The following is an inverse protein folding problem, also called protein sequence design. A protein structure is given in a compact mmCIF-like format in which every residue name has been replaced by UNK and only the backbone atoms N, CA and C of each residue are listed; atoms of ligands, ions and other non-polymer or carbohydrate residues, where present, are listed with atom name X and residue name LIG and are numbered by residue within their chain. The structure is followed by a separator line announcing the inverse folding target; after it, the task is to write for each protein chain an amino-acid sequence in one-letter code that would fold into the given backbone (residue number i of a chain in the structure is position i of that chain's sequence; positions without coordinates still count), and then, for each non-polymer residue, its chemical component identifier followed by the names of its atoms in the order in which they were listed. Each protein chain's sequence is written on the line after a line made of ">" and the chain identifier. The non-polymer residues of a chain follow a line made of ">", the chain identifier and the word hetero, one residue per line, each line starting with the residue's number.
data_IF_388963976383
#
_entry.id   IF_388963976383
#
_cell.length_a   1.000
_cell.length_b   1.000
_cell.length_c   1.000
_cell.angle_alpha   90.00
_cell.angle_beta   90.00
_cell.angle_gamma   90.00
#
_symmetry.space_group_name_H-M   'P 1'
#
loop_
_entity.id
_entity.type
_entity.pdbx_description
1 polymer ?
#
# COMPACT_ATOMS: atom_id res chain seq x y z
N UNK A 1 -61.42 69.00 25.25
CA UNK A 1 -60.72 68.95 26.47
C UNK A 1 -59.64 67.65 26.17
N UNK A 2 -59.66 66.78 25.39
CA UNK A 2 -58.11 65.71 25.00
C UNK A 2 -57.07 66.42 24.70
N UNK A 3 -56.56 67.24 24.61
CA UNK A 3 -55.39 67.73 23.90
C UNK A 3 -54.35 67.73 25.08
N UNK A 4 -54.61 68.51 26.14
CA UNK A 4 -53.87 68.59 27.39
C UNK A 4 -53.21 67.89 28.13
N UNK A 5 -53.48 65.96 28.11
CA UNK A 5 -53.75 65.54 29.31
C UNK A 5 -52.63 64.49 28.32
N UNK A 6 -52.25 64.37 27.27
CA UNK A 6 -51.15 63.70 26.15
C UNK A 6 -50.00 64.19 26.84
N UNK A 7 -49.68 65.35 26.80
CA UNK A 7 -48.83 66.12 26.62
C UNK A 7 -47.85 65.92 28.46
N UNK A 8 -48.22 65.72 29.30
CA UNK A 8 -48.05 65.60 30.62
C UNK A 8 -46.97 64.40 30.64
N UNK A 9 -47.43 63.40 29.94
CA UNK A 9 -46.76 61.71 30.01
C UNK A 9 -45.58 61.88 29.23
N UNK A 10 -45.48 62.22 27.96
CA UNK A 10 -44.79 62.13 26.57
C UNK A 10 -43.45 63.61 27.49
N UNK A 11 -44.27 64.59 27.92
CA UNK A 11 -43.11 65.31 28.18
C UNK A 11 -42.18 64.77 29.69
N UNK A 12 -42.70 64.25 30.35
CA UNK A 12 -42.03 63.62 31.92
C UNK A 12 -40.94 62.37 30.84
N UNK A 13 -41.42 61.82 29.96
CA UNK A 13 -40.34 60.63 28.97
C UNK A 13 -39.55 61.27 28.53
N UNK A 14 -39.86 62.61 28.20
CA UNK A 14 -38.59 63.57 27.05
C UNK A 14 -37.77 63.91 28.88
N UNK A 15 -38.15 64.52 29.71
CA UNK A 15 -37.38 64.89 30.70
C UNK A 15 -36.23 63.83 31.28
N UNK A 16 -36.95 62.26 31.57
CA UNK A 16 -36.36 61.64 31.98
C UNK A 16 -35.40 61.29 31.39
N UNK A 17 -35.28 61.25 29.61
CA UNK A 17 -34.49 60.91 28.81
C UNK A 17 -33.34 62.02 28.71
N UNK A 18 -33.73 63.03 28.70
CA UNK A 18 -32.64 64.25 28.89
C UNK A 18 -31.89 64.41 29.96
N UNK A 19 -32.52 64.29 31.23
CA UNK A 19 -31.47 63.83 32.54
C UNK A 19 -31.19 62.82 31.99
N UNK A 20 -31.32 61.64 31.58
CA UNK A 20 -30.24 60.56 31.26
C UNK A 20 -29.44 60.91 29.85
N UNK A 21 -29.41 61.12 28.71
CA UNK A 21 -28.65 61.89 28.34
C UNK A 21 -27.14 62.80 28.91
N UNK A 22 -28.01 63.75 29.59
CA UNK A 22 -27.24 64.83 30.32
C UNK A 22 -26.00 63.80 31.50
N UNK A 23 -26.82 62.78 32.11
CA UNK A 23 -25.76 62.02 32.88
C UNK A 23 -24.87 61.87 32.08
N UNK A 24 -25.64 60.50 30.74
CA UNK A 24 -24.29 59.74 30.16
C UNK A 24 -23.59 60.97 29.38
N UNK A 25 -23.95 61.68 29.24
CA UNK A 25 -22.99 62.60 27.87
C UNK A 25 -21.62 63.39 28.89
N UNK A 26 -22.00 63.39 30.60
CA UNK A 26 -21.60 64.14 31.36
C UNK A 26 -20.06 63.38 31.53
N UNK A 27 -20.19 61.65 31.53
CA UNK A 27 -19.19 60.94 31.67
C UNK A 27 -18.45 61.04 30.49
N UNK A 28 -18.41 61.61 29.44
CA UNK A 28 -17.49 61.77 27.66
C UNK A 28 -16.61 63.21 27.92
N UNK A 29 -15.73 63.21 28.33
CA UNK A 29 -14.97 63.87 28.03
C UNK A 29 -14.40 64.67 26.43
N UNK A 30 -14.50 65.96 26.14
CA UNK A 30 -14.76 65.92 25.01
C UNK A 30 -13.06 66.73 24.66
N UNK A 31 -12.66 67.10 25.88
CA UNK A 31 -10.70 68.12 25.85
C UNK A 31 -10.14 66.69 26.06
N UNK A 32 -9.80 66.11 24.70
CA UNK A 32 -8.35 65.09 25.28
C UNK A 32 -7.64 64.96 24.64
N UNK A 33 -7.21 66.20 23.96
CA UNK A 33 -6.10 67.02 23.35
C UNK A 33 -5.24 68.21 24.32
N UNK A 34 -4.00 67.77 24.91
CA UNK A 34 -2.86 68.25 25.38
C UNK A 34 -1.79 68.52 24.97
N UNK A 35 -1.11 69.53 24.67
CA UNK A 35 -0.06 69.92 24.21
C UNK A 35 1.38 69.80 24.96
N UNK A 36 2.67 69.08 24.59
CA UNK A 36 3.81 68.93 25.10
C UNK A 36 4.74 69.71 24.39
N UNK A 37 5.54 70.42 24.88
CA UNK A 37 6.85 71.01 24.14
C UNK A 37 8.07 70.15 24.02
N UNK A 38 7.94 68.85 24.37
CA UNK A 38 8.87 68.01 24.77
C UNK A 38 8.68 66.69 24.80
N UNK A 39 9.57 65.32 23.90
CA UNK A 39 8.84 64.33 23.59
C UNK A 39 9.14 63.31 25.15
N UNK A 40 10.27 63.89 25.89
CA UNK A 40 10.34 63.28 27.09
C UNK A 40 9.29 63.65 27.77
N UNK A 41 8.36 64.62 28.20
CA UNK A 41 7.73 65.07 29.30
C UNK A 41 6.48 64.34 29.11
N UNK A 42 5.85 64.27 27.47
CA UNK A 42 5.16 63.50 26.80
C UNK A 42 5.30 62.32 27.06
N UNK A 43 6.48 61.26 27.10
CA UNK A 43 6.24 59.91 27.40
C UNK A 43 6.27 60.03 29.04
N UNK A 44 7.11 60.72 29.68
CA UNK A 44 6.32 60.19 31.40
C UNK A 44 5.34 60.33 31.41
N UNK A 45 4.69 61.82 30.99
CA UNK A 45 3.15 62.01 31.11
C UNK A 45 2.27 60.80 30.75
N UNK A 46 2.65 60.12 29.66
CA UNK A 46 2.05 58.73 29.31
C UNK A 46 1.99 57.26 29.73
N UNK A 47 3.08 57.60 30.58
CA UNK A 47 3.20 56.30 31.15
C UNK A 47 3.15 56.29 32.72
N UNK A 48 2.37 57.44 33.66
CA UNK A 48 1.34 57.87 34.52
C UNK A 48 -0.05 57.45 34.56
N UNK A 49 -0.48 58.08 33.12
CA UNK A 49 -1.54 57.85 32.59
C UNK A 49 -2.15 56.19 32.50
N UNK A 50 -0.70 55.61 32.17
CA UNK A 50 -1.22 53.72 31.80
C UNK A 50 -1.44 53.23 33.00
N UNK A 51 -0.81 53.81 33.93
CA UNK A 51 -0.56 53.23 35.63
C UNK A 51 -1.97 53.67 36.11
N UNK A 52 -2.68 54.76 35.69
CA UNK A 52 -3.37 55.04 36.02
C UNK A 52 -4.94 54.29 35.68
N UNK A 53 -4.81 53.52 34.44
CA UNK A 53 -5.86 53.17 33.90
C UNK A 53 -6.76 54.28 32.97
N UNK A 54 -6.66 55.38 32.86
CA UNK A 54 -7.17 56.32 31.76
C UNK A 54 -7.22 55.78 30.92
N UNK A 55 -8.21 54.86 30.57
CA UNK A 55 -8.73 54.23 29.02
C UNK A 55 -8.20 54.93 28.12
N UNK A 56 -8.55 56.21 27.60
CA UNK A 56 -8.06 56.64 26.21
C UNK A 56 -7.09 57.97 26.54
N UNK A 57 -6.71 58.85 27.35
CA UNK A 57 -5.60 59.76 27.15
C UNK A 57 -4.07 58.89 27.76
N UNK A 58 -4.11 57.67 28.03
CA UNK A 58 -2.55 57.12 28.40
C UNK A 58 -2.20 56.33 26.82
N UNK A 59 -2.95 56.00 25.63
CA UNK A 59 -3.13 55.17 24.85
C UNK A 59 -2.34 55.92 23.73
N UNK A 60 -2.88 57.04 23.01
CA UNK A 60 -1.67 57.80 22.12
C UNK A 60 -1.20 58.81 22.07
N UNK A 61 -0.14 58.97 21.82
CA UNK A 61 0.66 59.92 21.33
C UNK A 61 1.31 60.63 20.45
N UNK A 62 0.91 61.86 19.97
CA UNK A 62 1.12 62.42 18.39
C UNK A 62 2.38 63.08 18.49
N UNK A 63 3.98 63.17 17.75
CA UNK A 63 4.46 63.53 17.28
C UNK A 63 5.18 63.94 16.09
N UNK A 64 4.85 65.34 16.42
CA UNK A 64 5.15 66.60 14.92
C UNK A 64 6.94 66.41 14.79
N UNK A 65 7.28 65.83 13.34
CA UNK A 65 8.30 65.69 13.29
C UNK A 65 8.48 67.27 12.26
N UNK A 66 8.76 68.43 13.14
CA UNK A 66 9.40 69.54 12.29
C UNK A 66 10.67 69.81 12.45
N UNK A 67 11.26 70.24 11.08
CA UNK A 67 12.69 70.91 11.07
C UNK A 67 12.77 71.81 11.58
N UNK A 68 14.08 71.95 12.99
CA UNK A 68 14.61 72.56 13.65
C UNK A 68 15.00 73.90 12.66
N UNK A 69 15.29 74.22 11.71
CA UNK A 69 15.62 75.49 10.54
C UNK A 69 14.69 76.23 10.51
N UNK A 70 13.25 76.40 11.26
CA UNK A 70 12.28 77.29 10.84
C UNK A 70 12.67 78.16 11.90
N UNK A 71 13.18 79.26 11.51
CA UNK A 71 12.97 80.66 12.53
C UNK A 71 11.75 80.75 12.74
N UNK A 72 10.99 81.67 13.65
CA UNK A 72 10.02 81.65 14.14
C UNK A 72 9.00 83.14 12.94
N UNK A 73 9.61 83.79 12.70
CA UNK A 73 9.12 84.98 11.65
C UNK A 73 8.68 84.16 10.20
N UNK A 74 8.71 83.49 9.90
CA UNK A 74 7.85 83.40 8.35
C UNK A 74 6.52 82.68 8.39
N UNK A 75 5.89 83.20 8.63
CA UNK A 75 4.36 82.93 8.23
C UNK A 75 3.56 81.36 9.02
N UNK A 76 2.55 81.92 9.75
CA UNK A 76 1.57 80.81 9.97
C UNK A 76 0.92 79.37 9.27
N UNK A 77 1.74 79.03 8.42
CA UNK A 77 1.46 78.08 7.28
C UNK A 77 2.32 76.87 7.70
N UNK A 78 1.83 76.04 7.68
CA UNK A 78 2.37 75.00 7.81
C UNK A 78 3.20 74.30 6.60
N UNK A 79 4.54 73.21 6.65
CA UNK A 79 4.78 73.16 6.06
C UNK A 79 4.65 72.36 4.99
N UNK A 80 5.14 72.35 3.70
CA UNK A 80 4.23 71.67 2.22
C UNK A 80 4.20 69.89 2.52
N UNK A 81 5.16 69.53 3.21
CA UNK A 81 5.13 67.86 3.73
C UNK A 81 5.51 68.32 5.20
N UNK A 82 4.47 67.38 5.68
CA UNK A 82 4.22 67.50 7.56
C UNK A 82 4.71 65.87 7.96
N UNK A 83 5.43 65.56 8.77
CA UNK A 83 5.90 64.05 9.06
C UNK A 83 5.09 64.43 10.44
N UNK A 84 4.43 63.02 10.47
CA UNK A 84 3.97 63.26 12.18
C UNK A 84 4.06 61.65 12.72
N UNK A 85 4.37 61.26 13.61
CA UNK A 85 4.57 59.92 14.30
C UNK A 85 3.44 59.67 15.39
N UNK A 86 2.12 58.36 14.89
CA UNK A 86 1.44 58.33 15.75
C UNK A 86 1.74 57.41 16.55
N UNK A 87 2.41 57.17 18.22
CA UNK A 87 2.79 56.34 19.07
C UNK A 87 1.51 55.86 19.53
N UNK A 88 1.82 54.59 20.04
CA UNK A 88 0.50 54.04 21.11
C UNK A 88 1.03 52.56 21.30
N UNK A 89 0.23 51.96 22.97
CA UNK A 89 0.99 50.95 23.27
C UNK A 89 0.89 49.50 22.64
N UNK A 90 1.58 48.93 22.86
CA UNK A 90 1.58 47.27 21.91
C UNK A 90 -0.25 46.40 21.89
N UNK A 91 -0.43 47.22 22.88
CA UNK A 91 -1.93 46.17 23.44
C UNK A 91 -3.38 46.86 22.21
N UNK A 92 -2.90 48.24 21.87
CA UNK A 92 -3.77 48.75 20.86
C UNK A 92 -3.39 48.62 19.49
N UNK A 93 -2.23 48.69 19.32
CA UNK A 93 -1.91 48.53 17.68
C UNK A 93 -0.92 46.90 17.29
N UNK A 94 -1.05 47.11 16.04
CA UNK A 94 -0.53 45.53 15.79
C UNK A 94 0.88 46.14 16.14
N UNK A 95 1.69 45.01 16.55
CA UNK A 95 3.08 45.11 16.41
C UNK A 95 3.92 45.22 14.77
N UNK A 96 4.86 46.10 14.74
CA UNK A 96 5.68 46.63 13.59
C UNK A 96 6.08 46.20 13.50
N UNK A 97 7.26 44.71 14.09
CA UNK A 97 8.55 43.91 13.98
C UNK A 97 8.60 43.08 12.74
N UNK A 98 7.34 42.90 12.58
CA UNK A 98 6.75 42.08 11.07
C UNK A 98 5.87 42.71 10.54
N UNK A 99 6.18 42.96 9.11
CA UNK A 99 5.00 43.44 7.93
C UNK A 99 4.67 42.07 7.62
N UNK A 100 4.63 41.28 7.39
CA UNK A 100 3.95 39.83 6.91
C UNK A 100 4.60 38.50 7.95
N UNK A 101 3.07 37.75 8.11
CA UNK A 101 3.38 36.44 8.56
C UNK A 101 4.74 35.57 7.84
N UNK A 102 5.51 34.91 8.86
CA UNK A 102 6.80 33.84 7.63
C UNK A 102 6.18 33.28 7.54
N UNK A 103 5.35 32.11 7.53
CA UNK A 103 4.76 31.06 7.43
C UNK A 103 3.04 31.78 6.55
N UNK A 104 3.21 31.21 5.70
CA UNK A 104 1.97 32.14 4.51
C UNK A 104 0.77 30.87 4.98
N UNK A 105 -0.66 32.01 5.84
CA UNK A 105 -1.51 31.26 6.12
C UNK A 105 -2.96 31.11 4.98
N UNK A 106 -3.21 30.39 4.63
CA UNK A 106 -4.60 30.13 3.66
C UNK A 106 -5.81 30.57 4.70
N UNK A 107 -6.03 31.34 5.31
CA UNK A 107 -7.35 31.74 6.11
C UNK A 107 -7.06 33.36 6.34
N UNK A 108 -8.94 33.67 6.28
CA UNK A 108 -8.79 35.40 6.76
C UNK A 108 -8.16 35.05 8.20
N UNK A 109 -7.73 36.54 8.38
CA UNK A 109 -7.76 36.74 9.87
C UNK A 109 -8.99 37.20 10.96
N UNK A 110 -9.07 35.75 11.33
CA UNK A 110 -10.52 35.20 11.65
C UNK A 110 -11.20 35.86 13.01
N UNK A 111 -10.25 37.08 13.65
CA UNK A 111 -10.72 37.52 15.12
C UNK A 111 -11.11 39.38 15.15
N UNK A 112 -12.06 39.14 15.04
CA UNK A 112 -12.08 40.99 15.19
C UNK A 112 -11.95 41.49 16.05
N UNK A 113 -11.00 41.13 17.65
CA UNK A 113 -10.27 41.57 18.32
C UNK A 113 -8.83 41.74 17.91
N UNK A 114 -8.07 40.59 17.36
CA UNK A 114 -6.69 40.78 17.26
C UNK A 114 -5.93 41.38 15.33
N UNK A 115 -7.31 40.69 14.35
CA UNK A 115 -7.50 41.65 12.69
C UNK A 115 -6.98 42.71 13.10
N UNK A 116 -8.28 43.09 14.02
CA UNK A 116 -8.55 44.51 13.13
C UNK A 116 -8.50 45.83 14.19
N UNK A 117 -7.34 45.56 15.04
CA UNK A 117 -6.69 46.87 15.95
C UNK A 117 -6.60 48.25 15.43
N UNK A 118 -6.33 48.58 14.13
CA UNK A 118 -6.27 49.77 13.74
C UNK A 118 -7.54 50.50 13.23
N UNK A 119 -8.71 49.50 13.16
CA UNK A 119 -10.23 49.67 13.03
C UNK A 119 -10.83 50.53 14.08
N UNK A 120 -10.35 50.59 15.24
CA UNK A 120 -11.08 50.81 16.25
C UNK A 120 -10.81 52.27 16.88
N UNK A 121 -9.45 52.87 17.02
CA UNK A 121 -8.77 54.01 16.93
C UNK A 121 -7.58 54.43 16.46
N UNK A 122 -7.04 53.49 15.95
CA UNK A 122 -5.62 54.12 14.83
C UNK A 122 -6.64 54.99 13.97
N UNK A 123 -7.11 53.99 13.03
CA UNK A 123 -7.63 54.92 11.52
C UNK A 123 -8.84 55.83 11.78
N UNK A 124 -9.35 55.98 12.99
CA UNK A 124 -10.51 57.60 12.89
C UNK A 124 -9.28 58.59 13.47
N UNK A 125 -8.56 58.20 14.51
CA UNK A 125 -7.43 58.64 14.68
C UNK A 125 -6.65 59.84 13.70
N UNK A 126 -6.25 58.82 12.60
CA UNK A 126 -5.53 59.02 11.74
C UNK A 126 -5.77 59.96 10.87
N UNK A 127 -7.58 59.81 10.78
CA UNK A 127 -8.71 60.43 9.45
C UNK A 127 -8.85 61.81 9.82
N UNK A 128 -8.75 61.92 11.72
CA UNK A 128 -9.24 63.32 12.11
C UNK A 128 -8.01 63.95 12.19
N UNK A 129 -6.37 63.63 12.77
CA UNK A 129 -5.32 63.78 12.33
C UNK A 129 -5.21 64.68 10.87
N UNK A 130 -5.18 63.80 9.61
CA UNK A 130 -4.98 64.27 8.22
C UNK A 130 -5.93 65.06 7.62
N UNK A 131 -7.58 65.15 8.25
CA UNK A 131 -8.31 66.25 7.90
C UNK A 131 -8.19 67.40 8.34
N UNK A 132 -7.62 67.62 9.51
CA UNK A 132 -7.15 68.85 10.58
C UNK A 132 -5.46 69.28 9.22
N UNK A 133 -4.62 68.34 9.20
CA UNK A 133 -3.73 69.14 8.64
C UNK A 133 -4.15 69.57 6.94
N UNK A 134 -4.89 68.87 6.38
CA UNK A 134 -5.18 69.22 5.07
C UNK A 134 -5.98 70.43 5.56
N UNK A 135 -6.91 70.52 6.42
CA UNK A 135 -7.62 71.96 6.31
C UNK A 135 -7.12 72.76 6.79
N UNK A 136 -5.63 72.79 7.87
CA UNK A 136 -4.80 73.53 8.07
C UNK A 136 -4.07 74.22 6.90
N UNK A 137 -3.47 73.51 6.17
CA UNK A 137 -2.87 73.83 4.69
C UNK A 137 -3.49 74.33 3.20
N UNK A 138 -4.76 74.23 3.46
CA UNK A 138 -6.12 74.74 2.46
C UNK A 138 -6.82 75.77 2.53
N UNK A 139 -7.02 75.94 3.71
CA UNK A 139 -7.89 76.74 4.25
C UNK A 139 -9.31 76.76 3.91
N UNK A 140 -9.72 75.08 3.66
CA UNK A 140 -10.85 74.79 3.27
C UNK A 140 -11.44 73.80 4.68
N UNK A 141 -12.58 73.83 4.58
CA UNK A 141 -13.43 72.87 5.41
C UNK A 141 -13.36 71.54 4.60
N UNK A 142 -12.27 70.78 4.73
CA UNK A 142 -12.76 69.38 3.77
C UNK A 142 -13.37 68.58 4.41
N UNK A 143 -14.94 68.57 4.34
CA UNK A 143 -16.11 67.70 4.88
C UNK A 143 -16.11 66.08 4.01
N UNK A 144 -15.77 66.15 3.08
CA UNK A 144 -15.80 65.11 1.66
C UNK A 144 -14.70 65.04 1.28
N UNK A 145 -13.64 63.82 1.06
CA UNK A 145 -14.51 62.55 1.25
C UNK A 145 -14.83 61.77 2.19
N UNK A 146 -16.04 60.94 2.42
CA UNK A 146 -16.14 60.23 3.96
C UNK A 146 -14.96 58.76 3.49
N UNK A 147 -14.15 59.12 4.34
CA UNK A 147 -13.36 57.54 4.70
C UNK A 147 -14.19 56.55 5.24
N UNK A 148 -14.00 54.93 3.99
CA UNK A 148 -14.73 53.73 4.57
C UNK A 148 -13.90 53.32 4.57
N UNK A 149 -13.60 52.16 5.83
CA UNK A 149 -12.40 51.05 5.67
C UNK A 149 -13.41 49.40 5.21
N UNK A 150 -12.99 49.16 4.59
CA UNK A 150 -13.57 47.54 3.90
C UNK A 150 -12.76 46.81 3.67
N UNK A 151 -12.99 45.50 4.54
CA UNK A 151 -11.77 44.85 4.06
C UNK A 151 -11.86 43.57 3.12
N UNK A 152 -10.89 43.52 2.03
CA UNK A 152 -11.03 42.61 0.80
C UNK A 152 -12.10 41.29 1.43
N UNK A 153 -13.02 41.14 0.27
CA UNK A 153 -13.76 39.76 0.58
C UNK A 153 -13.04 38.56 0.30
N UNK A 154 -13.15 37.69 1.21
CA UNK A 154 -12.06 36.31 0.83
C UNK A 154 -12.87 35.20 0.77
N UNK A 155 -12.19 34.01 -0.37
CA UNK A 155 -12.73 33.17 -0.94
C UNK A 155 -13.37 32.19 0.41
N UNK A 156 -14.49 31.32 -0.21
CA UNK A 156 -14.74 30.59 0.90
C UNK A 156 -13.75 29.07 0.89
N UNK A 157 -13.51 28.93 2.13
CA UNK A 157 -12.16 28.09 2.76
C UNK A 157 -12.33 27.50 3.69
N UNK A 158 -12.26 26.62 3.74
CA UNK A 158 -12.57 25.33 4.58
C UNK A 158 -10.99 25.05 5.93
N UNK A 159 -11.17 25.68 6.87
CA UNK A 159 -9.69 26.20 7.74
C UNK A 159 -9.29 24.80 8.85
N UNK A 160 -8.64 23.68 8.22
CA UNK A 160 -8.80 22.37 8.68
C UNK A 160 -7.12 22.17 9.18
N UNK A 161 -6.43 22.81 10.68
CA UNK A 161 -5.39 23.25 11.35
C UNK A 161 -5.19 21.70 11.59
N UNK A 162 -5.78 20.72 11.32
CA UNK A 162 -5.00 19.50 11.68
C UNK A 162 -4.86 18.43 10.52
N UNK A 163 -5.20 18.74 9.41
CA UNK A 163 -4.64 18.40 8.17
C UNK A 163 -3.25 19.42 8.14
N UNK A 164 -3.06 20.28 8.22
CA UNK A 164 -2.48 20.86 7.81
C UNK A 164 -0.98 20.72 8.95
N UNK A 165 -1.24 20.27 10.25
CA UNK A 165 -0.12 19.45 10.86
C UNK A 165 0.30 18.37 10.76
N UNK A 166 -1.30 17.70 10.37
CA UNK A 166 -0.68 16.18 10.51
C UNK A 166 0.35 16.34 9.27
N UNK A 167 -0.33 16.60 8.32
CA UNK A 167 0.66 16.85 7.10
C UNK A 167 2.10 16.72 7.12
N UNK A 168 2.69 17.65 7.68
CA UNK A 168 4.16 18.18 8.11
C UNK A 168 4.40 16.83 9.46
N UNK A 169 3.35 15.85 10.18
CA UNK A 169 4.11 14.76 11.58
C UNK A 169 3.56 13.64 10.53
N UNK A 170 3.36 13.39 9.49
CA UNK A 170 2.82 11.90 8.81
C UNK A 170 4.04 11.24 8.42
N UNK A 171 4.95 12.02 7.20
CA UNK A 171 6.42 11.62 6.84
C UNK A 171 7.19 10.94 8.00
N UNK A 172 7.51 11.57 9.37
CA UNK A 172 8.03 11.22 10.34
C UNK A 172 7.29 9.85 10.99
N UNK A 173 6.24 10.24 11.43
CA UNK A 173 5.55 8.71 11.69
C UNK A 173 5.73 7.15 10.64
N UNK A 174 5.29 7.97 9.74
CA UNK A 174 5.94 7.07 8.46
C UNK A 174 7.46 6.45 8.69
N UNK A 175 8.22 6.93 8.97
CA UNK A 175 9.29 6.73 8.77
C UNK A 175 9.89 5.83 9.97
N UNK A 176 9.32 6.37 11.09
CA UNK A 176 9.33 5.82 12.28
C UNK A 176 8.93 4.37 12.03
N UNK A 177 7.70 4.13 12.31
CA UNK A 177 6.88 2.99 11.63
C UNK A 177 7.96 1.79 10.72
N UNK A 178 8.63 2.51 9.75
CA UNK A 178 9.38 1.50 8.53
C UNK A 178 10.76 1.87 9.42
N UNK A 179 11.35 2.14 10.51
CA UNK A 179 12.63 2.11 10.93
C UNK A 179 13.11 0.97 11.31
N UNK A 180 12.04 -0.07 12.09
CA UNK A 180 12.47 -1.40 12.00
C UNK A 180 12.59 -2.58 11.23
N UNK A 181 11.71 -2.58 10.37
CA UNK A 181 11.34 -2.97 9.01
C UNK A 181 12.77 -2.67 8.38
N UNK A 182 12.91 -1.49 8.14
CA UNK A 182 14.18 -1.28 7.30
C UNK A 182 15.60 -1.84 7.82
N UNK A 183 16.27 -1.43 9.29
CA UNK A 183 16.76 -1.48 9.69
C UNK A 183 17.03 -3.78 9.89
N UNK A 184 15.52 -4.44 10.18
CA UNK A 184 15.87 -5.65 9.82
C UNK A 184 15.63 -6.01 8.48
N UNK A 185 15.59 -5.82 7.35
CA UNK A 185 15.95 -5.85 5.68
C UNK A 185 17.58 -6.13 5.84
N UNK A 186 17.83 -4.29 6.26
CA UNK A 186 19.10 -4.14 6.20
C UNK A 186 19.88 -5.11 6.76
N UNK A 187 20.08 -5.58 7.96
CA UNK A 187 20.46 -6.71 8.38
C UNK A 187 21.01 -8.12 7.63
N UNK A 188 19.45 -8.14 7.24
CA UNK A 188 19.33 -9.81 6.78
C UNK A 188 20.22 -9.72 5.12
N UNK A 189 20.01 -8.75 4.79
CA UNK A 189 20.88 -8.75 3.46
C UNK A 189 22.38 -8.47 3.59
N UNK A 190 23.04 -7.86 4.76
CA UNK A 190 24.20 -7.44 4.59
C UNK A 190 25.21 -9.05 5.48
N UNK A 191 23.73 -10.06 6.12
CA UNK A 191 24.07 -11.18 6.60
C UNK A 191 24.18 -12.03 5.32
N UNK A 192 23.35 -12.41 4.61
CA UNK A 192 23.28 -13.32 3.58
C UNK A 192 25.03 -12.79 2.59
N UNK A 193 25.26 -11.39 2.08
CA UNK A 193 26.29 -11.19 1.98
C UNK A 193 27.37 -11.77 2.36
N UNK A 194 27.79 -11.71 3.61
CA UNK A 194 28.97 -12.23 4.38
C UNK A 194 28.86 -13.58 4.06
N UNK A 195 27.94 -13.77 4.42
CA UNK A 195 27.92 -15.59 4.08
C UNK A 195 28.66 -16.17 2.91
N UNK A 196 28.51 -14.80 1.78
CA UNK A 196 28.71 -14.79 0.10
C UNK A 196 27.91 -16.40 -0.45
N UNK A 197 26.55 -16.54 0.15
CA UNK A 197 25.59 -17.05 -0.45
C UNK A 197 25.04 -16.70 -1.83
N UNK A 198 25.22 -15.35 -2.48
CA UNK A 198 25.55 -14.89 -3.60
C UNK A 198 26.16 -15.75 -4.30
N UNK A 199 27.61 -16.20 -4.25
CA UNK A 199 28.08 -16.93 -4.56
C UNK A 199 28.40 -18.37 -5.08
N UNK A 200 27.77 -18.89 -4.07
CA UNK A 200 27.40 -20.39 -3.83
C UNK A 200 26.09 -20.20 -4.98
N UNK A 201 25.21 -19.57 -4.70
CA UNK A 201 23.64 -19.52 -5.51
C UNK A 201 24.38 -19.37 -7.03
N UNK A 202 25.38 -18.20 -7.51
CA UNK A 202 25.52 -18.50 -8.72
C UNK A 202 26.30 -19.44 -9.24
N UNK A 203 26.85 -19.89 -8.57
CA UNK A 203 28.04 -21.12 -8.45
C UNK A 203 27.00 -22.54 -8.92
N UNK A 204 26.04 -22.48 -8.73
CA UNK A 204 25.04 -23.45 -8.66
C UNK A 204 24.04 -23.43 -9.77
N UNK A 205 23.69 -22.02 -9.54
CA UNK A 205 22.03 -21.84 -10.64
C UNK A 205 22.86 -20.39 -11.60
N UNK A 206 22.52 -20.71 -13.16
CA UNK A 206 22.31 -20.19 -13.48
C UNK A 206 21.87 -18.56 -13.51
N UNK A 207 21.63 -17.76 -12.83
CA UNK A 207 20.86 -16.39 -13.02
C UNK A 207 21.51 -14.95 -12.74
N UNK A 208 21.08 -14.09 -13.90
CA UNK A 208 21.88 -12.81 -13.79
C UNK A 208 21.28 -12.22 -12.42
N UNK A 209 22.01 -11.23 -11.89
CA UNK A 209 22.02 -10.24 -10.55
C UNK A 209 20.30 -9.46 -10.89
N UNK A 210 19.79 -9.27 -11.77
CA UNK A 210 18.28 -8.64 -11.83
C UNK A 210 17.14 -9.94 -10.98
N UNK A 211 17.06 -11.04 -11.16
CA UNK A 211 16.13 -11.74 -10.76
C UNK A 211 16.36 -11.67 -8.72
N UNK A 212 17.74 -11.92 -8.55
CA UNK A 212 17.80 -11.64 -6.87
C UNK A 212 16.95 -10.30 -6.49
N UNK A 213 17.23 -9.49 -6.64
CA UNK A 213 16.27 -7.88 -6.48
C UNK A 213 14.94 -8.46 -6.70
N UNK A 214 14.08 -9.36 -7.42
CA UNK A 214 13.18 -9.28 -7.22
C UNK A 214 12.64 -10.34 -6.20
N UNK A 215 13.61 -11.34 -5.70
CA UNK A 215 12.74 -12.19 -5.22
C UNK A 215 12.93 -11.45 -4.00
N UNK A 216 14.01 -10.87 -3.57
CA UNK A 216 14.64 -9.78 -2.11
C UNK A 216 13.09 -8.81 -2.09
N UNK A 217 12.92 -8.51 -3.16
CA UNK A 217 11.77 -7.05 -2.77
C UNK A 217 9.83 -8.27 -2.70
N UNK A 218 10.23 -9.30 -3.19
CA UNK A 218 8.86 -10.04 -2.80
C UNK A 218 9.33 -10.85 -1.32
N UNK A 219 10.42 -10.98 -0.77
CA UNK A 219 10.65 -11.61 0.32
C UNK A 219 10.41 -10.42 1.55
N UNK A 220 10.48 -8.77 1.52
CA UNK A 220 10.18 -8.17 2.18
C UNK A 220 8.50 -8.22 3.13
N UNK A 221 7.73 -8.52 2.35
CA UNK A 221 6.45 -8.87 3.40
C UNK A 221 6.54 -9.91 3.87
N UNK A 222 7.01 -11.04 3.79
CA UNK A 222 6.53 -12.30 4.71
C UNK A 222 7.80 -12.73 5.61
N UNK A 223 7.33 -12.07 6.48
CA UNK A 223 8.87 -11.99 7.44
C UNK A 223 8.21 -13.13 8.87
N UNK A 224 7.14 -14.10 8.54
CA UNK A 224 6.59 -14.90 9.51
C UNK A 224 5.57 -15.89 8.79
N UNK A 225 5.24 -16.20 7.48
CA UNK A 225 4.60 -17.70 6.79
C UNK A 225 5.33 -19.01 6.26
N UNK A 226 5.08 -19.97 7.10
CA UNK A 226 5.90 -21.10 6.57
C UNK A 226 5.80 -20.98 4.98
N UNK A 227 6.15 -21.75 4.08
CA UNK A 227 6.41 -22.25 2.42
C UNK A 227 4.86 -22.12 2.07
N UNK A 228 4.03 -23.00 3.19
CA UNK A 228 2.69 -23.22 2.23
C UNK A 228 2.13 -21.95 1.84
N UNK A 229 2.04 -20.99 2.84
CA UNK A 229 1.16 -19.97 2.53
C UNK A 229 1.73 -19.47 1.35
N UNK A 230 2.87 -19.15 0.66
CA UNK A 230 3.82 -18.51 -0.21
C UNK A 230 3.12 -19.10 -1.57
N UNK A 231 3.02 -20.46 -1.53
CA UNK A 231 2.40 -20.87 -2.87
C UNK A 231 0.80 -20.72 -2.96
N UNK A 232 0.31 -20.31 -2.37
CA UNK A 232 -1.23 -20.46 -2.23
C UNK A 232 -2.20 -18.98 -2.58
N UNK A 233 -0.75 -17.37 -2.43
CA UNK A 233 -1.49 -16.48 -2.64
C UNK A 233 -0.85 -16.25 -4.38
N UNK A 234 0.50 -16.73 -4.46
CA UNK A 234 0.95 -16.60 -5.61
C UNK A 234 -0.90 -16.72 -7.24
N UNK A 235 -1.18 -17.93 -6.63
CA UNK A 235 -2.51 -18.33 -7.36
C UNK A 235 -3.14 -17.06 -7.60
N UNK A 236 -3.21 -16.64 -6.64
CA UNK A 236 -4.84 -15.67 -6.20
C UNK A 236 -4.55 -14.51 -7.53
N UNK A 237 -3.79 -13.80 -8.15
CA UNK A 237 -3.29 -12.28 -8.23
C UNK A 237 -2.61 -12.43 -9.59
N UNK A 238 -2.33 -13.10 -10.52
CA UNK A 238 -1.80 -12.86 -11.79
C UNK A 238 -2.97 -13.45 -13.16
N UNK A 239 -3.90 -12.57 -13.28
CA UNK A 239 -4.35 -12.51 -14.74
C UNK A 239 -4.11 -11.34 -15.67
N UNK A 240 -2.59 -11.54 -16.13
CA UNK A 240 -1.87 -10.65 -16.82
C UNK A 240 -1.41 -11.37 -18.30
N UNK A 241 -1.98 -11.66 -19.35
CA UNK A 241 -1.75 -12.31 -20.86
C UNK A 241 -0.10 -12.12 -20.71
N UNK A 242 0.76 -13.17 -20.80
CA UNK A 242 1.96 -13.32 -21.87
C UNK A 242 2.11 -14.83 -21.01
N UNK A 243 2.59 -15.94 -22.44
CA UNK A 243 2.71 -17.18 -22.41
C UNK A 243 3.75 -17.44 -21.54
N UNK A 244 3.09 -17.75 -19.71
CA UNK A 244 3.76 -17.79 -18.36
C UNK A 244 4.14 -19.04 -18.57
N UNK A 245 5.72 -19.12 -18.41
CA UNK A 245 6.69 -20.71 -18.36
C UNK A 245 6.60 -20.55 -16.91
N UNK A 246 5.93 -21.51 -16.06
CA UNK A 246 5.83 -21.50 -14.56
C UNK A 246 6.32 -22.36 -14.33
N UNK A 247 7.89 -22.44 -13.73
CA UNK A 247 8.93 -23.49 -13.75
C UNK A 247 8.41 -24.01 -12.03
N UNK A 248 8.02 -25.08 -12.03
CA UNK A 248 7.93 -25.34 -10.33
C UNK A 248 8.28 -27.05 -10.01
N UNK A 249 9.12 -27.29 -9.53
CA UNK A 249 9.43 -28.83 -8.60
C UNK A 249 8.25 -28.85 -7.56
N UNK A 250 7.64 -30.32 -7.78
CA UNK A 250 6.81 -30.62 -6.77
C UNK A 250 7.48 -31.96 -6.13
N UNK A 251 7.26 -31.84 -4.72
CA UNK A 251 7.41 -32.81 -3.55
C UNK A 251 6.55 -32.80 -2.87
N UNK A 252 5.66 -33.62 -2.77
CA UNK A 252 4.57 -33.83 -2.47
C UNK A 252 4.10 -35.83 -1.67
N UNK A 253 5.80 -36.37 -0.79
CA UNK A 253 5.85 -37.47 -0.75
C UNK A 253 4.85 -37.99 0.06
N UNK A 254 3.12 -38.73 -0.71
CA UNK A 254 2.30 -38.94 0.63
C UNK A 254 0.87 -38.12 0.55
N UNK A 255 0.54 -37.67 -0.80
CA UNK A 255 -0.38 -37.26 -0.92
C UNK A 255 -1.66 -37.99 -1.45
N UNK A 256 -2.48 -38.18 -0.90
CA UNK A 256 -3.97 -38.75 -1.84
C UNK A 256 -4.37 -38.29 -2.73
N UNK A 257 -4.71 -39.25 -3.70
CA UNK A 257 -5.42 -38.73 -4.99
C UNK A 257 -5.92 -37.67 -5.35
N UNK A 258 -6.89 -37.82 -3.82
CA UNK A 258 -7.81 -36.37 -4.04
C UNK A 258 -7.59 -35.04 -3.33
N UNK A 259 -6.34 -35.32 -2.77
CA UNK A 259 -5.83 -34.05 -2.40
C UNK A 259 -5.18 -33.45 -3.65
N UNK A 260 -4.49 -34.76 -4.47
CA UNK A 260 -3.80 -34.10 -6.14
C UNK A 260 -4.14 -33.70 -7.06
N UNK A 261 -5.91 -34.37 -6.94
CA UNK A 261 -6.66 -33.73 -7.67
C UNK A 261 -7.42 -32.14 -7.06
N UNK A 262 -7.37 -31.95 -6.22
CA UNK A 262 -8.18 -30.97 -5.72
C UNK A 262 -7.19 -29.77 -6.10
N UNK A 263 -5.84 -29.85 -6.04
CA UNK A 263 -5.02 -29.00 -6.35
C UNK A 263 -4.58 -28.79 -8.00
N UNK A 264 -4.78 -29.54 -8.61
CA UNK A 264 -4.94 -30.02 -10.35
C UNK A 264 -6.24 -28.66 -10.55
N UNK A 265 -7.45 -28.80 -9.67
CA UNK A 265 -8.53 -28.25 -10.30
C UNK A 265 -8.44 -26.96 -10.41
N UNK A 266 -7.28 -26.19 -9.46
CA UNK A 266 -6.86 -24.94 -9.21
C UNK A 266 -6.13 -24.74 -10.35
N UNK A 267 -5.65 -25.38 -11.11
CA UNK A 267 -4.33 -25.26 -11.75
C UNK A 267 -4.94 -25.52 -13.41
N UNK A 268 -6.12 -26.25 -13.61
CA UNK A 268 -6.65 -26.63 -14.69
C UNK A 268 -7.60 -25.22 -15.14
N UNK A 269 -7.87 -24.39 -14.34
CA UNK A 269 -8.41 -23.22 -14.96
C UNK A 269 -7.57 -22.65 -15.46
N UNK A 270 -6.03 -22.57 -15.29
CA UNK A 270 -4.97 -21.89 -15.45
C UNK A 270 -4.65 -22.56 -17.18
N UNK A 271 -5.13 -23.42 -17.54
CA UNK A 271 -4.72 -23.85 -18.66
C UNK A 271 -5.38 -23.91 -19.85
N UNK A 272 -6.70 -23.09 -19.67
CA UNK A 272 -7.80 -23.15 -20.56
C UNK A 272 -7.75 -21.44 -21.02
N UNK A 273 -6.60 -20.87 -20.20
CA UNK A 273 -6.05 -19.55 -20.49
C UNK A 273 -5.04 -19.74 -21.52
N UNK A 274 -4.26 -20.75 -22.07
CA UNK A 274 -3.25 -20.49 -22.87
C UNK A 274 -1.87 -20.36 -22.43
N UNK A 275 -1.88 -21.33 -20.83
CA UNK A 275 -0.55 -21.15 -20.20
C UNK A 275 -0.02 -22.68 -20.35
N UNK A 276 1.71 -22.56 -20.92
CA UNK A 276 1.87 -23.75 -20.38
C UNK A 276 2.88 -23.97 -19.71
N UNK A 277 2.36 -25.36 -18.43
CA UNK A 277 3.16 -25.38 -17.35
C UNK A 277 4.28 -26.52 -17.27
N UNK A 278 5.52 -26.50 -16.86
CA UNK A 278 6.59 -26.94 -17.03
C UNK A 278 6.76 -27.39 -15.41
N UNK A 279 6.54 -28.68 -14.91
CA UNK A 279 7.30 -29.02 -13.68
C UNK A 279 7.84 -30.33 -13.93
N UNK A 280 8.70 -30.17 -12.85
CA UNK A 280 9.48 -31.89 -12.61
C UNK A 280 9.36 -32.24 -11.46
N UNK A 281 9.31 -33.28 -11.28
CA UNK A 281 8.88 -34.28 -10.44
C UNK A 281 10.09 -35.93 -10.23
N UNK A 282 10.14 -36.33 -9.14
CA UNK A 282 10.65 -37.59 -8.91
C UNK A 282 9.55 -38.66 -9.10
N UNK A 283 8.49 -38.43 -8.61
CA UNK A 283 7.22 -39.70 -8.38
C UNK A 283 6.47 -39.11 -9.77
N UNK A 284 6.81 -40.62 -10.43
CA UNK A 284 6.06 -41.48 -12.03
C UNK A 284 4.34 -40.78 -11.60
N UNK A 285 3.55 -41.45 -10.37
CA UNK A 285 2.38 -41.43 -10.65
C UNK A 285 2.03 -39.74 -10.40
N UNK A 286 2.86 -39.27 -9.55
CA UNK A 286 2.47 -37.37 -10.08
C UNK A 286 2.45 -36.93 -11.80
N UNK A 287 3.78 -37.17 -12.07
CA UNK A 287 3.94 -37.29 -13.69
C UNK A 287 2.46 -37.82 -14.07
N UNK A 288 2.22 -38.98 -14.53
CA UNK A 288 0.80 -39.42 -14.97
C UNK A 288 -0.32 -38.46 -14.78
N UNK A 289 -1.03 -38.45 -13.43
CA UNK A 289 -1.76 -37.78 -13.10
C UNK A 289 -2.28 -36.10 -13.17
N UNK A 290 -0.94 -35.12 -13.89
CA UNK A 290 -0.53 -33.76 -14.06
C UNK A 290 0.09 -33.18 -15.36
N UNK A 291 0.40 -34.69 -15.82
CA UNK A 291 1.00 -33.61 -16.97
C UNK A 291 0.42 -34.10 -18.43
N UNK A 292 -0.18 -33.89 -19.07
CA UNK A 292 -0.35 -33.78 -20.73
C UNK A 292 -0.16 -34.88 -21.40
N UNK A 293 1.54 -34.23 -21.47
CA UNK A 293 2.74 -34.91 -21.63
C UNK A 293 4.13 -35.06 -20.54
N UNK A 294 4.75 -36.24 -21.00
CA UNK A 294 5.83 -36.45 -19.98
C UNK A 294 7.16 -35.93 -21.08
N UNK A 295 8.22 -35.60 -20.12
CA UNK A 295 9.33 -35.61 -21.08
C UNK A 295 10.91 -36.17 -20.48
N UNK A 296 11.54 -37.64 -20.48
CA UNK A 296 12.30 -37.95 -19.73
C UNK A 296 13.68 -37.67 -20.25
N UNK A 297 14.41 -37.19 -19.60
CA UNK A 297 15.56 -36.42 -19.70
C UNK A 297 17.37 -37.52 -18.76
N UNK A 298 17.65 -37.81 -20.07
CA UNK A 298 19.33 -38.66 -19.22
C UNK A 298 20.60 -38.23 -19.78
N UNK A 299 21.32 -38.18 -18.29
CA UNK A 299 22.64 -37.83 -18.85
C UNK A 299 22.83 -36.04 -19.24
N UNK A 300 21.99 -35.41 -19.41
CA UNK A 300 21.70 -34.00 -19.76
C UNK A 300 21.34 -33.91 -21.29
N UNK A 301 20.35 -35.03 -21.89
CA UNK A 301 19.98 -35.09 -23.12
C UNK A 301 18.22 -35.71 -23.10
N UNK A 302 17.09 -35.30 -23.34
CA UNK A 302 16.07 -35.53 -23.83
C UNK A 302 15.91 -36.80 -24.76
N UNK A 303 15.56 -37.99 -23.73
CA UNK A 303 15.56 -39.24 -24.28
C UNK A 303 14.32 -39.36 -24.82
N UNK A 304 12.99 -39.49 -24.38
CA UNK A 304 11.56 -39.53 -25.16
C UNK A 304 10.84 -38.88 -24.17
N UNK A 305 9.90 -38.50 -25.35
CA UNK A 305 8.37 -37.09 -25.00
C UNK A 305 7.36 -37.60 -26.11
N UNK A 306 6.36 -37.29 -24.91
CA UNK A 306 4.96 -37.95 -25.46
C UNK A 306 4.37 -37.66 -24.42
N UNK A 307 2.84 -38.31 -24.40
CA UNK A 307 2.05 -38.60 -23.49
C UNK A 307 1.95 -40.07 -22.83
N UNK A 308 1.84 -40.12 -21.77
CA UNK A 308 1.91 -41.21 -20.87
C UNK A 308 1.91 -42.46 -21.91
N UNK A 309 0.21 -42.63 -22.29
CA UNK A 309 0.04 -43.83 -23.07
C UNK A 309 1.28 -44.14 -24.35
N UNK A 310 1.04 -42.61 -25.17
CA UNK A 310 2.18 -43.25 -26.19
C UNK A 310 3.53 -43.70 -25.91
N UNK A 311 4.35 -43.16 -24.54
CA UNK A 311 5.46 -44.07 -24.09
C UNK A 311 5.36 -45.45 -23.20
N UNK A 312 3.85 -45.55 -23.31
CA UNK A 312 3.68 -47.50 -22.45
C UNK A 312 3.77 -48.28 -23.69
N UNK A 313 3.50 -47.95 -24.87
CA UNK A 313 2.86 -48.55 -25.82
C UNK A 313 4.35 -48.51 -26.79
N UNK A 314 5.03 -47.61 -26.91
CA UNK A 314 6.07 -47.34 -27.56
C UNK A 314 7.26 -47.96 -27.04
N UNK A 315 8.01 -47.51 -25.56
CA UNK A 315 8.48 -48.46 -24.94
C UNK A 315 8.62 -48.89 -23.99
N UNK A 316 7.06 -49.48 -23.79
CA UNK A 316 6.82 -50.45 -22.87
C UNK A 316 7.05 -52.12 -23.67
N UNK A 317 7.04 -53.19 -22.72
CA UNK A 317 7.26 -54.53 -23.10
C UNK A 317 5.32 -55.10 -23.52
N UNK A 318 4.96 -54.76 -23.38
CA UNK A 318 3.45 -55.21 -23.36
C UNK A 318 2.80 -55.28 -22.25
N UNK A 319 1.58 -56.10 -22.18
CA UNK A 319 0.77 -56.65 -20.60
C UNK A 319 1.81 -57.82 -19.86
N UNK A 320 1.51 -57.60 -18.52
CA UNK A 320 2.21 -58.50 -17.59
C UNK A 320 1.14 -59.34 -17.26
N UNK A 321 1.31 -61.15 -17.89
CA UNK A 321 0.02 -61.67 -16.97
C UNK A 321 0.84 -62.78 -15.86
N UNK A 322 0.56 -62.24 -14.61
CA UNK A 322 1.07 -62.80 -13.71
C UNK A 322 0.04 -63.83 -13.39
N UNK A 323 0.67 -65.30 -13.28
CA UNK A 323 0.41 -66.74 -12.39
C UNK A 323 0.58 -66.92 -10.78
N UNK A 324 -0.15 -66.81 -10.09
CA UNK A 324 -0.24 -67.63 -8.81
C UNK A 324 0.21 -68.51 -8.55
N UNK A 325 0.99 -69.32 -7.85
CA UNK A 325 1.48 -70.57 -7.75
C UNK A 325 0.70 -71.28 -6.51
N UNK A 326 -0.25 -72.55 -6.47
CA UNK A 326 -0.76 -72.91 -5.25
C UNK A 326 0.07 -73.16 -4.48
N UNK A 327 -0.37 -72.90 -2.98
CA UNK A 327 0.45 -73.41 -1.57
C UNK A 327 0.64 -74.54 -1.39
N UNK A 328 0.22 -75.39 -1.87
CA UNK A 328 0.09 -76.71 -1.18
C UNK A 328 1.12 -77.69 -2.96
N UNK A 329 2.19 -77.13 -3.01
CA UNK A 329 3.34 -77.27 -3.62
C UNK A 329 4.47 -76.71 -3.50
N UNK A 330 5.02 -76.61 -2.20
CA UNK A 330 5.92 -76.02 -1.55
C UNK A 330 7.72 -76.79 -1.81
N UNK A 331 7.86 -77.53 -2.34
CA UNK A 331 9.05 -78.47 -2.34
C UNK A 331 9.73 -78.65 -3.62
N UNK A 332 9.02 -78.42 -4.80
CA UNK A 332 10.04 -78.41 -6.30
C UNK A 332 9.48 -77.40 -6.87
N UNK A 333 11.06 -76.65 -7.06
CA UNK A 333 11.18 -75.66 -8.07
C UNK A 333 11.40 -76.86 -9.57
N UNK A 334 10.68 -77.52 -9.88
CA UNK A 334 10.00 -78.64 -10.29
C UNK A 334 10.25 -77.97 -12.13
N UNK A 335 11.32 -77.67 -12.90
CA UNK A 335 11.33 -77.61 -14.60
C UNK A 335 10.39 -77.76 -14.88
N UNK A 336 9.59 -78.93 -14.55
CA UNK A 336 8.43 -79.36 -15.59
C UNK A 336 7.28 -78.92 -15.44
N UNK A 337 6.82 -77.90 -14.43
CA UNK A 337 6.18 -77.18 -13.97
C UNK A 337 6.01 -75.98 -14.62
N UNK A 338 7.48 -75.32 -14.56
CA UNK A 338 7.52 -73.99 -15.43
C UNK A 338 7.15 -74.35 -17.07
N UNK A 339 7.44 -75.33 -17.76
CA UNK A 339 7.79 -75.39 -18.64
C UNK A 339 6.18 -75.85 -19.14
N UNK A 340 5.04 -76.28 -18.42
CA UNK A 340 3.74 -76.65 -18.41
C UNK A 340 3.34 -75.49 -19.00
N UNK A 341 3.42 -74.81 -17.86
CA UNK A 341 2.71 -73.50 -17.90
C UNK A 341 3.45 -72.28 -18.87
N UNK A 342 4.60 -72.81 -19.72
CA UNK A 342 5.16 -71.82 -20.51
C UNK A 342 5.03 -72.58 -22.05
N UNK A 343 4.69 -73.67 -21.61
CA UNK A 343 4.27 -74.05 -23.61
C UNK A 343 2.57 -73.78 -23.77
N UNK A 344 1.93 -73.75 -22.70
CA UNK A 344 0.53 -73.73 -22.85
C UNK A 344 0.26 -71.95 -23.49
N UNK A 345 1.37 -71.17 -22.17
CA UNK A 345 1.02 -69.53 -23.01
C UNK A 345 1.16 -69.42 -24.43
N UNK A 346 2.97 -70.28 -24.58
CA UNK A 346 3.16 -70.49 -25.87
C UNK A 346 2.71 -70.84 -27.52
N UNK A 347 1.81 -71.70 -26.75
CA UNK A 347 0.62 -72.29 -27.97
C UNK A 347 -0.20 -71.43 -28.26
N UNK A 348 -0.35 -70.38 -27.34
CA UNK A 348 -1.86 -70.03 -28.05
C UNK A 348 -1.36 -68.02 -28.20
N UNK A 349 0.01 -67.85 -27.45
CA UNK A 349 0.83 -66.44 -28.18
C UNK A 349 2.65 -66.96 -27.66
N UNK A 350 3.00 -67.20 -28.76
CA UNK A 350 4.04 -67.84 -29.41
C UNK A 350 5.27 -66.65 -28.94
N UNK A 351 4.84 -65.10 -28.98
CA UNK A 351 5.70 -63.99 -28.85
C UNK A 351 6.05 -64.02 -27.34
N UNK A 352 4.91 -64.68 -26.26
CA UNK A 352 5.43 -64.68 -24.84
C UNK A 352 6.20 -65.40 -23.75
N UNK A 353 7.29 -64.10 -23.18
CA UNK A 353 8.34 -64.76 -22.86
C UNK A 353 8.60 -64.75 -21.00
N UNK A 354 8.77 -65.99 -20.60
CA UNK A 354 8.95 -65.77 -18.86
C UNK A 354 9.95 -64.12 -18.30
N UNK A 355 9.17 -63.48 -17.95
CA UNK A 355 10.16 -62.08 -17.24
C UNK A 355 10.77 -62.76 -16.36
N UNK A 356 10.27 -63.23 -15.03
CA UNK A 356 10.33 -63.13 -13.70
C UNK A 356 9.64 -64.73 -13.09
N UNK A 357 10.77 -65.65 -12.52
CA UNK A 357 9.80 -66.37 -11.63
C UNK A 357 10.63 -66.69 -10.51
N UNK A 358 9.31 -66.17 -9.40
CA UNK A 358 9.48 -65.68 -8.23
C UNK A 358 8.59 -66.95 -7.05
N UNK A 359 9.48 -67.25 -6.33
CA UNK A 359 8.58 -68.66 -5.68
C UNK A 359 7.10 -68.76 -5.73
N UNK A 360 6.32 -67.71 -5.84
CA UNK A 360 5.03 -67.85 -5.89
C UNK A 360 3.86 -67.57 -6.55
N UNK A 361 5.01 -66.70 -7.94
CA UNK A 361 4.52 -65.92 -8.84
C UNK A 361 5.39 -66.58 -9.86
N UNK A 362 4.71 -66.79 -11.48
CA UNK A 362 5.47 -66.49 -12.72
C UNK A 362 4.71 -65.12 -13.51
N UNK A 363 5.53 -64.59 -13.73
CA UNK A 363 5.29 -62.98 -14.85
C UNK A 363 5.99 -63.50 -16.09
N UNK A 364 5.05 -63.66 -16.83
CA UNK A 364 4.76 -64.05 -18.64
C UNK A 364 4.77 -62.11 -18.93
N UNK A 365 5.42 -61.83 -19.72
CA UNK A 365 5.47 -60.74 -20.65
C UNK A 365 4.80 -61.30 -22.11
N UNK A 366 3.33 -60.17 -22.21
CA UNK A 366 3.20 -60.53 -23.67
C UNK A 366 2.90 -59.26 -24.53
N UNK A 367 3.74 -59.19 -25.53
CA UNK A 367 3.80 -58.67 -26.67
C UNK A 367 2.24 -57.68 -27.33
N UNK A 368 2.40 -56.36 -26.57
CA UNK A 368 1.23 -55.72 -27.55
C UNK A 368 0.68 -55.96 -28.73
N UNK A 369 1.33 -56.34 -29.82
CA UNK A 369 0.79 -57.35 -31.55
C UNK A 369 -0.22 -58.32 -31.04
N UNK A 370 -0.57 -58.79 -30.27
CA UNK A 370 -0.99 -60.11 -30.11
C UNK A 370 -2.46 -59.84 -30.24
N UNK A 371 -3.04 -60.75 -31.02
CA UNK A 371 -4.56 -60.70 -31.25
C UNK A 371 -5.28 -60.35 -30.10
N UNK A 372 -6.38 -59.63 -30.54
CA UNK A 372 -7.51 -59.77 -29.34
C UNK A 372 -8.07 -61.53 -29.10
N UNK A 373 -8.34 -61.78 -30.14
CA UNK A 373 -8.78 -63.47 -30.31
C UNK A 373 -8.08 -64.13 -29.36
N UNK A 374 -6.42 -64.06 -29.67
CA UNK A 374 -5.71 -64.77 -28.86
C UNK A 374 -5.64 -64.71 -27.23
N UNK A 375 -5.72 -63.39 -26.56
CA UNK A 375 -6.22 -63.33 -25.32
C UNK A 375 -6.84 -64.03 -24.95
N UNK A 376 -8.56 -64.09 -25.51
CA UNK A 376 -9.71 -64.59 -25.13
C UNK A 376 -9.58 -66.11 -25.11
N UNK A 377 -8.82 -66.84 -26.25
CA UNK A 377 -8.39 -68.43 -26.21
C UNK A 377 -7.62 -68.60 -24.79
N UNK A 378 -6.31 -67.72 -24.68
CA UNK A 378 -5.54 -67.87 -23.55
C UNK A 378 -5.97 -68.48 -21.95
N UNK A 379 -6.91 -67.10 -21.57
CA UNK A 379 -8.08 -67.15 -20.61
C UNK A 379 -8.75 -68.35 -20.57
N UNK A 380 -9.30 -68.25 -21.63
CA UNK A 380 -10.25 -69.88 -21.44
C UNK A 380 -9.39 -71.33 -21.49
N UNK A 381 -8.25 -71.21 -22.11
CA UNK A 381 -7.51 -72.63 -21.90
C UNK A 381 -6.65 -72.43 -20.31
N UNK A 382 -6.57 -71.16 -19.74
CA UNK A 382 -6.01 -70.80 -18.54
C UNK A 382 -7.18 -71.19 -17.42
N UNK A 383 -8.42 -70.81 -17.36
CA UNK A 383 -9.60 -70.91 -16.81
C UNK A 383 -9.54 -72.55 -16.85
N UNK A 384 -9.75 -73.26 -17.91
CA UNK A 384 -9.72 -74.78 -17.99
C UNK A 384 -8.65 -75.73 -17.27
N UNK A 385 -7.77 -75.13 -17.22
CA UNK A 385 -6.62 -75.80 -16.95
C UNK A 385 -5.80 -75.18 -15.43
N UNK A 386 -6.38 -74.15 -15.12
CA UNK A 386 -6.58 -73.72 -13.47
C UNK A 386 -5.61 -75.19 -12.49
N UNK A 387 -6.69 -76.11 -12.29
CA UNK A 387 -7.24 -77.81 -11.49
C UNK A 387 -5.55 -77.73 -11.76
N UNK A 388 -5.29 -78.25 -13.08
CA UNK A 388 -4.14 -79.16 -13.40
C UNK A 388 -2.82 -78.66 -13.35
N UNK A 389 -2.78 -77.22 -13.78
CA UNK A 389 -1.54 -76.44 -13.72
C UNK A 389 -1.43 -76.02 -12.00
N UNK A 390 -1.97 -76.45 -11.20
CA UNK A 390 -1.94 -75.97 -9.77
C UNK A 390 -1.45 -74.62 -9.42
N UNK A 391 -2.44 -73.62 -10.16
CA UNK A 391 -2.11 -72.01 -10.30
C UNK A 391 -3.43 -71.62 -9.56
N UNK A 392 -3.49 -70.54 -8.35
CA UNK A 392 -4.53 -70.45 -7.52
C UNK A 392 -5.44 -69.33 -8.48
N UNK A 393 -4.43 -68.57 -9.51
CA UNK A 393 -4.96 -67.38 -10.30
C UNK A 393 -4.16 -66.58 -11.19
N UNK A 394 -5.07 -65.95 -11.82
CA UNK A 394 -3.67 -65.06 -12.84
C UNK A 394 -4.66 -63.82 -13.03
N UNK A 395 -3.52 -63.06 -12.92
CA UNK A 395 -3.74 -61.41 -13.18
C UNK A 395 -2.95 -60.89 -14.59
N UNK A 396 -3.61 -60.08 -15.09
CA UNK A 396 -3.17 -59.18 -16.44
C UNK A 396 -3.30 -57.57 -15.67
N UNK A 397 -1.88 -57.11 -15.73
CA UNK A 397 -1.52 -55.89 -15.49
C UNK A 397 -0.90 -55.12 -17.04
N UNK A 398 -0.82 -54.06 -16.78
CA UNK A 398 -0.25 -53.01 -17.59
C UNK A 398 1.03 -52.60 -17.50
N UNK A 399 1.65 -52.38 -18.39
CA UNK A 399 3.29 -51.96 -18.23
C UNK A 399 2.87 -50.86 -17.21
N UNK A 400 3.92 -50.41 -16.18
CA UNK A 400 3.98 -49.08 -15.59
C UNK A 400 5.03 -48.15 -16.30
N UNK A 401 4.69 -46.90 -16.37
CA UNK A 401 5.76 -45.99 -16.54
C UNK A 401 7.25 -46.31 -15.94
N UNK A 402 6.96 -47.03 -14.57
CA UNK A 402 8.21 -46.99 -13.91
C UNK A 402 9.11 -47.87 -14.13
N UNK A 403 8.79 -49.03 -14.99
CA UNK A 403 9.05 -50.15 -15.97
C UNK A 403 9.52 -49.56 -17.17
N UNK A 404 9.30 -48.43 -17.85
CA UNK A 404 9.23 -47.72 -19.03
C UNK A 404 10.95 -47.22 -18.65
N UNK A 405 10.99 -46.22 -17.22
CA UNK A 405 11.70 -45.48 -17.25
C UNK A 405 13.17 -46.46 -16.81
N UNK A 406 13.10 -47.65 -16.34
CA UNK A 406 13.95 -48.50 -16.33
C UNK A 406 14.99 -49.13 -17.40
N UNK A 407 13.91 -49.51 -18.49
CA UNK A 407 14.41 -49.48 -19.69
C UNK A 407 15.93 -48.54 -20.12
N UNK A 408 15.27 -47.07 -19.75
CA UNK A 408 16.25 -46.04 -20.28
C UNK A 408 17.64 -45.87 -19.53
N UNK A 409 17.23 -46.88 -18.00
CA UNK A 409 18.39 -46.69 -17.00
C UNK A 409 19.04 -47.98 -16.94
N UNK A 410 19.13 -49.08 -17.50
CA UNK A 410 19.97 -50.10 -18.33
C UNK A 410 20.33 -50.34 -19.07
N UNK A 411 20.31 -49.92 -20.20
CA UNK A 411 20.95 -49.07 -21.25
C UNK A 411 21.76 -47.88 -21.04
#
# INVERSE_FOLDING_TARGET
>A
MMAKTLNSSASRQIDLLSQLIVNISSCVLLDRFQPFESVDKLEEKAHELMQQNNFLASKYCIIFNTSKNKTPDSSNRLTQHVSYTIRTSVLYSMRTDLIKNPAWKSHPQKLPSDGFKYNHIFIPLQDMIERAIISAQTGLDVSEPAIQVQAMPYPCHTSDLFLNNIGFFFPLMMMLTWMVSVASMVRKLVYERQIHLEECLLSTTAFGQGVFFITFFEGQEIGKLSSLKKKKILSKRKKIREHLLLYGSLKAPGWTNKQLNQQVSGCTNLSDAGCTLIFTTHHLDEAEVLSDRIAILQQGQLRCYGSPSYLRETYGQGHSLTLIKKPSVFEIQDPKHVFRVTSLVQSHIPEAFLKENNGTELTYVIPERADKTSFKGLFQALDQSLHHLHVTGYGISDTTLEEVLLVFFVM
#
